data_IF_062049168338
#
_entry.id   IF_062049168338
#
_cell.length_a   1.000
_cell.length_b   1.000
_cell.length_c   1.000
_cell.angle_alpha   90.00
_cell.angle_beta   90.00
_cell.angle_gamma   90.00
#
_symmetry.space_group_name_H-M   'P 1'
#
loop_
_entity.id
_entity.type
_entity.pdbx_description
1 polymer ?
#
# COMPACT_ATOMS: atom_id res chain seq x y z
N UNK A 1 20.39 -64.57 -39.12
CA UNK A 1 20.88 -63.44 -38.18
C UNK A 1 19.66 -62.43 -38.06
N UNK A 2 19.32 -61.97 -36.88
CA UNK A 2 18.03 -61.39 -36.32
C UNK A 2 19.15 -59.92 -36.09
N UNK A 3 18.39 -58.61 -36.57
CA UNK A 3 19.06 -57.98 -36.44
C UNK A 3 18.72 -57.22 -34.76
N UNK A 4 19.56 -56.37 -34.36
CA UNK A 4 19.52 -56.30 -32.89
C UNK A 4 18.40 -54.90 -32.65
N UNK A 5 17.41 -55.08 -32.42
CA UNK A 5 16.46 -54.13 -31.53
C UNK A 5 16.73 -52.50 -30.70
N UNK A 6 17.27 -53.03 -30.27
CA UNK A 6 18.67 -52.25 -28.96
C UNK A 6 18.52 -50.62 -28.97
N UNK A 7 18.99 -50.09 -30.52
CA UNK A 7 18.96 -48.87 -30.63
C UNK A 7 18.67 -48.49 -30.53
N UNK A 8 16.85 -48.07 -31.25
CA UNK A 8 15.73 -47.34 -31.32
C UNK A 8 15.01 -47.28 -29.91
N UNK A 9 15.15 -47.90 -28.87
CA UNK A 9 14.52 -48.12 -27.17
C UNK A 9 15.48 -46.48 -26.24
N UNK A 10 17.08 -46.69 -26.58
CA UNK A 10 17.87 -45.79 -25.93
C UNK A 10 17.77 -44.49 -26.56
N UNK A 11 17.51 -43.88 -28.25
CA UNK A 11 17.59 -42.97 -28.42
C UNK A 11 15.89 -42.37 -27.94
N UNK A 12 14.60 -42.91 -27.86
CA UNK A 12 13.57 -42.66 -26.70
C UNK A 12 13.76 -41.65 -25.29
N UNK A 13 14.81 -42.86 -25.00
CA UNK A 13 14.99 -42.60 -23.33
C UNK A 13 15.66 -41.32 -23.30
N UNK A 14 16.64 -41.08 -24.02
CA UNK A 14 16.99 -39.70 -24.18
C UNK A 14 16.34 -38.58 -24.18
N UNK A 15 15.27 -38.71 -25.40
CA UNK A 15 14.73 -37.47 -25.83
C UNK A 15 13.46 -37.05 -24.53
N UNK A 16 13.16 -38.12 -23.49
CA UNK A 16 12.29 -38.21 -22.65
C UNK A 16 13.24 -37.53 -21.35
N UNK A 17 14.54 -37.53 -21.48
CA UNK A 17 15.24 -36.94 -20.37
C UNK A 17 15.48 -35.72 -20.43
N UNK A 18 16.05 -35.22 -21.70
CA UNK A 18 16.09 -33.87 -22.20
C UNK A 18 14.86 -32.61 -22.22
N UNK A 19 13.73 -33.48 -22.73
CA UNK A 19 12.55 -32.94 -22.08
C UNK A 19 11.75 -32.40 -21.25
N UNK A 20 12.07 -33.51 -20.15
CA UNK A 20 11.81 -33.37 -18.54
C UNK A 20 13.04 -32.05 -17.97
N UNK A 21 14.55 -32.35 -18.32
CA UNK A 21 15.23 -30.99 -17.76
C UNK A 21 14.97 -30.08 -18.21
N UNK A 22 14.63 -29.51 -19.79
CA UNK A 22 14.39 -28.33 -20.40
C UNK A 22 12.53 -28.23 -19.12
N UNK A 23 12.29 -28.90 -19.00
CA UNK A 23 10.96 -28.12 -18.27
C UNK A 23 11.21 -27.95 -16.88
N UNK A 24 11.85 -28.12 -16.21
CA UNK A 24 12.62 -27.74 -14.79
C UNK A 24 13.45 -26.74 -14.97
N UNK A 25 14.14 -26.58 -16.15
CA UNK A 25 14.96 -24.80 -16.33
C UNK A 25 13.92 -24.03 -16.81
N UNK A 26 12.86 -24.15 -17.21
CA UNK A 26 11.63 -23.23 -17.44
C UNK A 26 11.05 -22.76 -16.48
N UNK A 27 10.71 -23.54 -15.55
CA UNK A 27 10.11 -23.39 -13.78
C UNK A 27 10.98 -22.73 -12.70
N UNK A 28 12.17 -22.12 -12.93
CA UNK A 28 13.39 -21.46 -12.24
C UNK A 28 13.30 -20.38 -12.86
N UNK A 29 12.62 -19.37 -14.20
CA UNK A 29 12.61 -18.42 -13.77
C UNK A 29 10.73 -18.13 -13.53
N UNK A 30 11.44 -17.89 -12.43
CA UNK A 30 9.61 -16.74 -11.87
C UNK A 30 10.31 -15.80 -11.71
N UNK A 31 10.29 -14.94 -12.87
CA UNK A 31 10.21 -13.49 -12.65
C UNK A 31 9.21 -13.28 -11.56
N UNK A 32 10.24 -12.77 -10.24
CA UNK A 32 8.77 -11.97 -9.45
C UNK A 32 8.57 -10.48 -10.14
N UNK A 33 7.31 -10.98 -10.75
CA UNK A 33 6.95 -9.60 -11.15
C UNK A 33 6.45 -8.75 -10.09
N UNK A 34 7.21 -7.49 -10.56
CA UNK A 34 7.31 -6.79 -9.09
C UNK A 34 6.10 -6.05 -8.94
N UNK A 35 5.69 -6.57 -8.20
CA UNK A 35 4.04 -6.09 -8.00
C UNK A 35 3.98 -4.66 -7.30
N UNK A 36 2.75 -3.72 -8.35
CA UNK A 36 2.91 -2.61 -8.28
C UNK A 36 1.84 -2.07 -7.53
N UNK A 37 2.48 -1.40 -6.03
CA UNK A 37 1.78 -0.74 -5.52
C UNK A 37 1.60 0.79 -5.65
N UNK A 38 0.23 0.95 -5.68
CA UNK A 38 -0.40 2.22 -6.02
C UNK A 38 -0.37 3.19 -4.28
N UNK A 39 0.44 4.13 -4.90
CA UNK A 39 0.53 5.18 -3.43
C UNK A 39 -0.57 6.02 -3.57
N UNK A 40 -1.18 7.20 -2.65
CA UNK A 40 -1.90 7.92 -2.93
C UNK A 40 -1.23 8.80 -1.56
N UNK A 41 -1.59 10.21 -1.45
CA UNK A 41 -0.94 10.99 -1.11
C UNK A 41 -1.96 11.54 -0.78
N UNK A 42 -2.54 12.06 1.49
CA UNK A 42 -3.55 12.85 1.42
C UNK A 42 -2.82 13.59 2.53
N UNK A 43 -2.87 15.28 1.94
CA UNK A 43 -2.34 16.32 2.50
C UNK A 43 -3.03 17.36 2.74
N UNK A 44 -3.22 17.95 3.95
CA UNK A 44 -3.99 19.02 4.07
C UNK A 44 -4.59 19.53 5.73
N UNK A 45 -5.27 20.32 5.89
CA UNK A 45 -5.85 20.79 7.25
C UNK A 45 -7.22 19.90 8.13
N UNK A 46 -7.72 20.75 8.54
CA UNK A 46 -9.38 20.21 9.33
C UNK A 46 -9.86 18.85 8.29
N UNK A 47 -10.17 19.49 7.07
CA UNK A 47 -11.16 18.58 6.60
C UNK A 47 -10.20 17.58 6.38
N UNK A 48 -8.88 17.21 5.90
CA UNK A 48 -8.11 16.17 5.76
C UNK A 48 -7.85 15.42 6.77
N UNK A 49 -7.90 16.18 8.10
CA UNK A 49 -8.30 15.09 9.27
C UNK A 49 -9.53 14.53 9.67
N UNK A 50 -10.45 15.28 9.13
CA UNK A 50 -11.98 14.78 9.44
C UNK A 50 -12.18 15.35 10.77
N UNK A 51 -11.88 15.98 10.91
CA UNK A 51 -12.26 16.79 12.89
C UNK A 51 -13.46 16.64 12.71
N UNK A 52 -14.89 17.11 11.40
CA UNK A 52 -16.26 17.09 11.93
C UNK A 52 -16.82 15.83 11.92
N UNK A 53 -15.75 15.40 11.63
CA UNK A 53 -16.38 13.41 11.24
C UNK A 53 -16.17 12.54 12.63
N UNK A 54 -16.85 11.78 13.15
CA UNK A 54 -16.80 11.15 14.03
C UNK A 54 -17.18 9.34 13.77
N UNK A 55 -16.47 8.39 14.26
CA UNK A 55 -16.13 7.11 14.36
C UNK A 55 -17.90 6.54 14.37
N UNK A 56 -18.49 6.91 15.66
CA UNK A 56 -19.29 6.58 16.01
C UNK A 56 -20.79 6.79 15.02
N UNK A 57 -20.30 7.57 14.03
CA UNK A 57 -21.62 8.22 13.46
C UNK A 57 -21.49 7.62 11.89
N UNK A 58 -19.98 6.74 11.60
CA UNK A 58 -19.85 6.36 10.34
C UNK A 58 -20.93 5.39 9.90
N UNK A 59 -21.65 4.29 10.76
CA UNK A 59 -22.35 3.10 10.37
C UNK A 59 -24.35 3.78 10.21
N UNK A 60 -24.32 5.32 10.62
CA UNK A 60 -25.66 5.94 10.56
C UNK A 60 -25.44 6.23 8.55
N UNK A 61 -24.68 6.22 8.01
CA UNK A 61 -24.59 6.44 6.47
C UNK A 61 -24.30 5.47 5.92
N UNK A 62 -24.88 4.50 5.34
CA UNK A 62 -24.67 3.18 4.69
C UNK A 62 -23.61 3.44 3.56
N UNK A 63 -23.59 4.32 2.90
CA UNK A 63 -22.54 4.18 1.94
C UNK A 63 -20.93 3.79 2.55
N UNK A 64 -21.28 4.57 4.07
CA UNK A 64 -20.15 4.05 4.47
C UNK A 64 -19.88 3.37 5.95
N UNK A 65 -20.81 2.21 6.06
CA UNK A 65 -21.19 1.23 6.91
C UNK A 65 -19.80 0.14 6.98
N UNK A 66 -19.20 0.11 7.85
CA UNK A 66 -17.92 -0.77 8.13
C UNK A 66 -16.35 -0.15 7.80
N UNK A 67 -16.55 1.32 7.47
CA UNK A 67 -15.42 1.96 7.46
C UNK A 67 -14.71 2.21 8.96
N UNK A 68 -15.45 2.16 9.63
CA UNK A 68 -15.20 1.77 11.48
C UNK A 68 -14.27 0.22 11.47
N UNK A 69 -13.78 -0.06 10.71
CA UNK A 69 -13.04 -1.46 10.53
C UNK A 69 -11.72 -1.66 10.14
N UNK A 70 -10.64 -2.13 10.53
CA UNK A 70 -9.43 -2.30 10.08
C UNK A 70 -9.91 -2.65 7.66
N UNK A 71 -8.98 -2.01 7.48
CA UNK A 71 -8.93 -2.69 5.62
C UNK A 71 -7.38 -3.05 5.49
N UNK A 72 -7.18 -4.45 5.81
CA UNK A 72 -6.44 -5.74 5.88
C UNK A 72 -5.54 -5.51 4.75
N UNK A 73 -6.22 -5.12 3.39
CA UNK A 73 -5.22 -5.21 2.69
C UNK A 73 -5.53 -3.59 1.72
N UNK A 74 -5.29 -2.95 2.35
CA UNK A 74 -4.78 -0.93 2.25
C UNK A 74 -3.53 -0.95 3.52
N UNK A 75 -2.62 -0.31 3.10
CA UNK A 75 -1.31 0.01 3.73
C UNK A 75 -1.17 1.47 4.20
N UNK A 76 -1.51 1.94 5.38
CA UNK A 76 -1.92 3.11 6.18
C UNK A 76 -0.52 3.65 6.12
N UNK A 77 -0.22 4.43 6.36
CA UNK A 77 1.07 5.78 6.99
C UNK A 77 0.41 6.61 7.40
N UNK A 78 0.51 7.31 8.56
CA UNK A 78 -0.24 8.58 8.28
C UNK A 78 0.69 9.54 9.48
N UNK A 79 0.76 10.93 9.19
CA UNK A 79 0.93 11.82 10.74
C UNK A 79 -0.09 12.93 10.76
N UNK A 80 -1.08 12.85 11.55
CA UNK A 80 -1.95 13.81 11.90
C UNK A 80 -1.90 14.52 13.02
N UNK A 81 -1.96 15.90 13.37
CA UNK A 81 -1.99 16.84 14.36
C UNK A 81 -0.73 17.35 14.32
N UNK A 82 -0.37 17.60 15.50
CA UNK A 82 0.73 18.76 15.50
C UNK A 82 1.08 18.62 17.03
N UNK A 83 1.92 19.20 17.59
CA UNK A 83 2.71 19.03 19.15
C UNK A 83 2.55 17.83 20.20
N UNK A 84 1.62 18.12 20.40
CA UNK A 84 0.89 17.38 21.87
C UNK A 84 -0.11 16.62 21.22
N UNK A 85 -0.62 16.75 20.08
CA UNK A 85 -1.73 15.89 19.56
C UNK A 85 -1.36 15.43 18.11
N UNK A 86 0.15 15.14 18.41
CA UNK A 86 0.48 14.48 17.30
C UNK A 86 0.20 12.91 17.43
N UNK A 87 -0.16 12.47 16.01
CA UNK A 87 -0.63 10.82 15.70
C UNK A 87 0.19 10.68 15.16
N UNK A 88 0.92 10.02 15.29
CA UNK A 88 2.06 9.00 13.66
C UNK A 88 2.08 7.18 13.98
N UNK A 89 1.80 6.53 12.77
CA UNK A 89 2.08 5.20 12.45
C UNK A 89 2.25 5.25 10.95
N UNK A 90 3.12 4.20 10.98
CA UNK A 90 3.91 3.30 9.23
C UNK A 90 3.22 2.06 9.28
N UNK A 91 3.03 1.88 8.17
CA UNK A 91 2.66 0.48 7.72
C UNK A 91 1.46 -0.63 8.44
N UNK A 92 0.64 0.44 8.48
CA UNK A 92 -0.72 -0.45 9.52
C UNK A 92 -1.71 -0.76 8.82
N UNK A 93 -2.74 -1.72 8.63
CA UNK A 93 -3.85 -1.53 8.21
C UNK A 93 -5.03 -0.10 8.05
N UNK A 94 -5.35 0.14 7.10
CA UNK A 94 -6.31 1.44 7.10
C UNK A 94 -7.31 1.26 8.26
N UNK A 95 -7.42 2.28 8.47
CA UNK A 95 -8.65 2.28 9.84
C UNK A 95 -8.65 4.12 10.13
N UNK A 96 -10.28 4.27 10.97
CA UNK A 96 -10.08 5.50 11.64
C UNK A 96 -8.82 5.60 12.00
N UNK A 97 -8.07 7.10 13.11
CA UNK A 97 -7.37 7.54 13.50
C UNK A 97 -8.01 8.20 15.02
N UNK A 98 -7.91 7.42 16.04
CA UNK A 98 -8.98 8.16 17.15
C UNK A 98 -9.92 7.97 16.82
N UNK A 99 -11.09 9.00 16.80
CA UNK A 99 -12.13 8.80 16.70
C UNK A 99 -12.90 9.64 15.73
N UNK A 100 -11.49 10.10 14.87
CA UNK A 100 -11.88 10.83 13.76
C UNK A 100 -12.34 9.92 12.41
N UNK A 101 -12.82 10.61 11.26
CA UNK A 101 -13.09 9.43 10.09
C UNK A 101 -12.27 10.43 8.91
N UNK A 102 -11.70 10.67 8.17
CA UNK A 102 -11.28 11.03 6.91
C UNK A 102 -11.58 10.42 5.84
N UNK A 103 -11.06 11.43 4.58
CA UNK A 103 -11.95 11.01 3.27
C UNK A 103 -10.83 9.85 3.31
N UNK A 104 -9.73 9.99 3.35
CA UNK A 104 -9.23 8.32 2.70
C UNK A 104 -9.69 7.14 3.27
N UNK A 105 -10.50 6.80 3.92
CA UNK A 105 -11.01 5.83 4.47
C UNK A 105 -12.10 4.78 3.26
N UNK A 106 -13.17 6.29 2.85
CA UNK A 106 -14.23 5.72 1.51
C UNK A 106 -13.37 5.80 0.34
N UNK A 107 -12.31 6.63 0.42
CA UNK A 107 -11.54 6.78 -1.46
C UNK A 107 -10.76 4.98 -1.36
N UNK A 108 -10.11 4.71 -0.49
CA UNK A 108 -8.98 3.99 -0.29
C UNK A 108 -10.03 2.30 -0.53
N UNK A 109 -11.35 2.29 -0.14
CA UNK A 109 -12.18 1.32 -0.48
C UNK A 109 -12.53 1.55 -1.41
N UNK A 110 -12.94 2.48 -2.16
CA UNK A 110 -13.86 2.45 -3.37
C UNK A 110 -12.61 2.17 -4.55
N UNK A 111 -11.55 2.77 -4.51
CA UNK A 111 -10.10 2.79 -5.20
C UNK A 111 -9.81 0.83 -5.67
N UNK A 112 -10.06 0.61 -4.02
CA UNK A 112 -9.52 -1.02 -3.56
C UNK A 112 -10.12 -2.00 -4.60
N UNK A 113 -11.37 -1.53 -5.12
CA UNK A 113 -12.72 -2.16 -5.48
C UNK A 113 -12.54 -2.60 -6.83
N UNK A 114 -11.74 -1.45 -7.17
CA UNK A 114 -12.01 -0.77 -9.14
C UNK A 114 -10.23 -1.49 -9.61
N UNK A 115 -9.58 -1.03 -8.69
CA UNK A 115 -8.19 -1.19 -9.20
C UNK A 115 -7.53 -2.94 -9.20
N UNK A 116 -7.94 -3.36 -8.48
CA UNK A 116 -7.46 -5.11 -7.77
C UNK A 116 -5.91 -5.18 -7.62
N UNK A 117 -5.12 -3.90 -7.67
CA UNK A 117 -3.95 -3.37 -7.34
C UNK A 117 -3.54 -3.28 -5.78
N UNK A 118 -2.76 -3.69 -4.75
CA UNK A 118 -2.16 -3.28 -3.73
C UNK A 118 -2.06 -1.66 -3.51
N UNK A 119 -2.51 -1.12 -2.88
CA UNK A 119 -3.14 0.25 -2.40
C UNK A 119 -2.23 0.55 -0.92
N UNK A 120 -1.21 1.58 -1.12
CA UNK A 120 -0.52 2.26 -0.38
C UNK A 120 -1.20 3.85 0.47
N UNK A 121 -2.36 4.10 1.50
CA UNK A 121 -2.25 5.58 1.47
C UNK A 121 -0.75 5.85 2.38
N UNK A 122 -0.96 7.21 2.24
CA UNK A 122 0.14 8.28 2.90
C UNK A 122 -0.27 9.13 3.05
N UNK A 123 -1.10 9.62 4.75
CA UNK A 123 -1.14 10.36 4.78
C UNK A 123 -0.69 11.86 5.60
N UNK A 124 -0.76 13.00 5.26
CA UNK A 124 -0.54 13.91 6.39
C UNK A 124 -1.29 15.30 6.56
N UNK A 125 -2.02 15.19 7.53
CA UNK A 125 -3.00 16.29 7.85
C UNK A 125 -2.29 17.20 9.62
N UNK A 126 -2.91 18.38 9.71
CA UNK A 126 -2.61 19.09 10.61
C UNK A 126 -3.83 20.16 10.69
N UNK A 127 -5.14 20.40 11.56
CA UNK A 127 -6.08 21.49 11.70
C UNK A 127 -5.52 22.30 11.96
N UNK A 128 -6.07 23.96 11.53
CA UNK A 128 -5.55 25.14 11.63
C UNK A 128 -4.73 25.26 10.78
N UNK A 129 -3.94 24.60 10.01
CA UNK A 129 -2.64 24.83 9.07
C UNK A 129 -2.87 25.74 7.33
N UNK A 130 -2.06 26.88 7.19
CA UNK A 130 -1.69 27.71 6.39
C UNK A 130 -1.15 26.82 5.13
N UNK A 131 -1.41 26.90 4.21
CA UNK A 131 -0.41 26.70 3.07
C UNK A 131 0.73 27.42 2.88
N UNK A 132 0.66 29.02 2.66
CA UNK A 132 1.60 29.88 3.13
C UNK A 132 2.67 30.05 3.80
N UNK A 133 2.24 29.35 5.11
CA UNK A 133 3.27 29.17 6.14
C UNK A 133 3.64 27.84 6.27
N UNK A 134 2.25 26.66 6.87
CA UNK A 134 3.20 25.64 7.22
C UNK A 134 2.83 24.70 6.41
N UNK A 135 2.41 24.60 5.46
CA UNK A 135 2.68 23.51 4.29
C UNK A 135 3.79 24.21 3.44
N UNK A 136 4.83 25.63 3.16
CA UNK A 136 5.77 26.00 2.72
C UNK A 136 6.87 25.78 2.97
N UNK A 137 7.79 24.85 2.27
CA UNK A 137 9.00 23.69 2.26
C UNK A 137 9.82 25.32 2.85
N UNK A 138 9.97 26.16 2.47
CA UNK A 138 11.06 27.60 2.30
C UNK A 138 10.61 28.38 3.88
N UNK A 139 9.07 28.71 4.01
CA UNK A 139 8.93 29.37 5.43
C UNK A 139 9.80 28.53 6.55
N UNK A 140 10.85 29.53 7.34
CA UNK A 140 11.54 29.02 8.46
C UNK A 140 10.43 28.81 9.65
N UNK A 141 9.31 29.66 9.55
CA UNK A 141 8.72 29.87 10.93
C UNK A 141 7.31 28.83 10.44
N UNK A 142 7.18 28.01 9.77
CA UNK A 142 6.25 26.84 9.50
C UNK A 142 6.26 26.14 10.11
N UNK A 143 5.19 25.34 10.31
CA UNK A 143 5.41 23.99 10.76
C UNK A 143 6.02 22.53 9.90
N UNK A 144 6.34 23.19 8.65
CA UNK A 144 7.41 21.97 7.67
C UNK A 144 6.45 20.72 7.34
N UNK A 145 5.47 20.89 7.97
CA UNK A 145 4.28 19.58 6.86
C UNK A 145 4.60 19.11 5.61
N UNK A 146 5.34 19.72 5.28
CA UNK A 146 6.06 19.14 3.63
C UNK A 146 6.59 17.75 4.01
N UNK A 147 6.40 16.48 4.03
CA UNK A 147 7.00 15.21 4.10
C UNK A 147 8.27 15.14 4.09
N UNK A 148 9.03 15.56 5.34
CA UNK A 148 10.48 15.27 5.29
C UNK A 148 11.03 13.93 5.35
N UNK A 149 11.77 13.60 4.90
CA UNK A 149 12.17 12.36 4.39
C UNK A 149 11.79 11.08 5.25
N UNK A 150 11.13 10.89 6.46
CA UNK A 150 10.79 10.39 7.94
C UNK A 150 9.66 9.49 6.90
N UNK A 151 9.07 9.79 6.12
CA UNK A 151 7.56 9.06 5.41
C UNK A 151 9.00 7.99 3.98
N UNK A 152 9.85 8.60 3.41
CA UNK A 152 10.62 8.03 2.82
C UNK A 152 11.43 6.97 3.23
N UNK A 153 11.91 6.76 4.72
CA UNK A 153 12.68 6.03 5.25
C UNK A 153 11.97 4.84 5.70
N UNK A 154 10.55 5.28 6.40
CA UNK A 154 9.46 4.15 6.69
C UNK A 154 9.26 2.83 5.62
N UNK A 155 8.80 3.74 4.35
CA UNK A 155 8.84 3.11 3.24
C UNK A 155 9.72 1.99 2.71
N UNK A 156 11.08 2.55 2.68
CA UNK A 156 12.26 1.87 2.27
C UNK A 156 12.43 0.84 3.22
N UNK A 157 12.61 0.84 4.38
CA UNK A 157 12.79 -0.17 5.48
C UNK A 157 11.96 -1.49 5.44
N UNK A 158 10.67 -1.16 4.77
CA UNK A 158 9.36 -2.42 4.65
C UNK A 158 9.80 -3.21 3.69
N UNK A 159 10.73 -2.85 2.67
CA UNK A 159 10.98 -3.56 1.21
C UNK A 159 11.87 -4.38 1.66
N UNK A 160 12.94 -4.87 3.02
CA UNK A 160 13.50 -6.28 2.95
C UNK A 160 12.91 -7.46 3.35
#
# INVERSE_FOLDING_TARGET
MKPKRNGLAICLIFSIVALAAAKQVAAGYQTDELEVVRVFIFAGQSNMVGSDSNVKDINRFPPFTGLDQPQDKILFSYRIGREDKLASRGSVPLQPVGEVVGPELSFARRVSQVTGAPIAIIKCAAGGTTLGGDWNPDDPQGFKLYPEASLSRHLATSSR
#
